data_IF_252283566112
#
_entry.id   IF_252283566112
#
_cell.length_a   1.000
_cell.length_b   1.000
_cell.length_c   1.000
_cell.angle_alpha   90.00
_cell.angle_beta   90.00
_cell.angle_gamma   90.00
#
_symmetry.space_group_name_H-M   'P 1'
#
loop_
_entity.id
_entity.type
_entity.pdbx_description
1 polymer ?
#
# COMPACT_ATOMS: atom_id res chain seq x y z
N UNK A 1 -7.20 -27.53 22.00
CA UNK A 1 -7.70 -26.38 22.75
C UNK A 1 -8.52 -26.44 21.11
N UNK A 2 -9.66 -25.54 21.29
CA UNK A 2 -10.54 -25.18 20.21
C UNK A 2 -11.51 -23.97 20.93
N UNK A 3 -11.48 -23.19 20.21
CA UNK A 3 -12.25 -22.12 20.01
C UNK A 3 -14.21 -21.91 19.19
N UNK A 4 -15.09 -21.17 20.35
CA UNK A 4 -16.41 -20.75 19.83
C UNK A 4 -16.61 -19.73 18.57
N UNK A 5 -16.85 -20.02 17.45
CA UNK A 5 -16.97 -19.04 16.74
C UNK A 5 -18.41 -17.95 17.44
N UNK A 6 -17.44 -16.63 17.14
CA UNK A 6 -18.51 -15.89 17.72
C UNK A 6 -20.05 -14.92 16.93
N UNK A 7 -19.74 -15.67 15.68
CA UNK A 7 -20.89 -15.40 14.72
C UNK A 7 -22.10 -16.53 14.78
N UNK A 8 -21.77 -17.92 14.93
CA UNK A 8 -22.72 -18.61 14.42
C UNK A 8 -22.50 -20.14 15.78
N UNK A 9 -21.63 -19.96 16.40
CA UNK A 9 -21.37 -20.85 18.04
C UNK A 9 -20.62 -22.25 17.29
N UNK A 10 -20.26 -21.93 15.90
CA UNK A 10 -19.36 -23.66 15.60
C UNK A 10 -18.12 -23.80 16.21
N UNK A 11 -17.68 -25.21 17.05
CA UNK A 11 -16.30 -25.39 16.96
C UNK A 11 -15.29 -25.14 15.93
N UNK A 12 -14.03 -24.27 15.93
CA UNK A 12 -13.29 -24.17 15.18
C UNK A 12 -11.84 -24.41 16.41
N UNK A 13 -11.03 -25.51 15.50
CA UNK A 13 -9.65 -25.62 16.17
C UNK A 13 -8.90 -24.01 15.91
N UNK A 14 -8.25 -23.94 17.90
CA UNK A 14 -7.40 -22.62 17.93
C UNK A 14 -6.67 -22.35 16.47
N UNK A 15 -5.84 -22.72 16.05
CA UNK A 15 -5.29 -22.18 14.68
C UNK A 15 -5.79 -21.88 12.78
N UNK A 16 -6.92 -22.38 13.41
CA UNK A 16 -7.82 -21.40 12.31
C UNK A 16 -8.35 -19.69 12.30
N UNK A 17 -8.02 -19.33 11.25
CA UNK A 17 -7.74 -17.90 11.12
C UNK A 17 -9.60 -17.46 10.48
N UNK A 18 -10.30 -18.39 10.42
CA UNK A 18 -11.61 -18.40 9.71
C UNK A 18 -12.17 -19.17 10.19
N UNK A 19 -13.43 -18.95 10.81
CA UNK A 19 -14.38 -20.18 10.93
C UNK A 19 -14.90 -21.24 9.47
N UNK A 20 -14.43 -22.51 9.56
CA UNK A 20 -14.77 -23.61 8.39
C UNK A 20 -16.30 -23.36 8.29
N UNK A 21 -17.18 -22.96 8.76
CA UNK A 21 -18.65 -23.68 8.42
C UNK A 21 -19.04 -21.91 8.20
N UNK A 22 -19.24 -20.55 8.79
CA UNK A 22 -19.66 -19.43 8.36
C UNK A 22 -18.64 -18.47 7.75
N UNK A 23 -17.58 -18.89 7.67
CA UNK A 23 -16.46 -17.99 7.23
C UNK A 23 -16.33 -16.43 8.15
N UNK A 24 -16.54 -16.20 9.28
CA UNK A 24 -15.97 -15.53 10.18
C UNK A 24 -14.55 -15.20 10.66
N UNK A 25 -14.08 -14.40 10.69
CA UNK A 25 -12.64 -14.13 11.09
C UNK A 25 -12.73 -14.08 12.17
N UNK A 26 -12.01 -15.09 12.46
CA UNK A 26 -11.72 -15.36 14.29
C UNK A 26 -10.37 -14.84 14.74
N UNK A 27 -9.35 -14.82 14.04
CA UNK A 27 -8.32 -14.11 14.69
C UNK A 27 -8.21 -12.74 14.51
N UNK A 28 -8.14 -11.64 14.90
CA UNK A 28 -8.37 -10.58 14.60
C UNK A 28 -6.81 -10.30 13.81
N UNK A 29 -6.92 -9.66 12.54
CA UNK A 29 -5.67 -9.04 11.98
C UNK A 29 -5.18 -8.26 13.02
N UNK A 30 -3.95 -8.17 13.48
CA UNK A 30 -3.08 -7.17 14.24
C UNK A 30 -2.77 -6.09 13.30
N UNK A 31 -3.57 -5.35 13.45
CA UNK A 31 -4.06 -4.27 12.95
C UNK A 31 -2.80 -3.51 12.61
N UNK A 32 -2.31 -3.70 11.54
CA UNK A 32 -0.82 -3.17 10.79
C UNK A 32 -0.93 -1.76 11.27
N UNK A 33 -0.72 -1.47 12.71
CA UNK A 33 -0.90 0.10 13.51
C UNK A 33 -0.49 1.36 11.59
N UNK A 34 -1.47 1.79 12.00
CA UNK A 34 -2.05 2.83 10.77
C UNK A 34 -0.61 3.53 11.17
N UNK A 35 0.48 3.27 10.53
CA UNK A 35 1.63 4.15 10.28
C UNK A 35 2.07 5.39 9.90
N UNK A 36 1.47 6.66 10.72
CA UNK A 36 1.81 7.86 9.59
C UNK A 36 2.98 8.15 9.82
N UNK A 37 3.77 8.05 8.31
CA UNK A 37 5.03 8.33 8.11
C UNK A 37 5.08 9.70 7.35
N UNK A 38 5.38 10.52 8.43
CA UNK A 38 6.07 11.75 7.98
C UNK A 38 7.09 12.26 6.62
N UNK A 39 7.15 12.58 5.49
CA UNK A 39 7.36 12.57 4.56
C UNK A 39 7.69 14.29 4.10
N UNK A 40 9.04 14.32 4.02
CA UNK A 40 9.44 15.81 3.30
C UNK A 40 9.59 16.12 2.10
N UNK A 41 9.18 17.06 1.67
CA UNK A 41 9.05 16.81 0.15
C UNK A 41 9.81 17.98 -0.06
N UNK A 42 10.86 17.89 -0.94
CA UNK A 42 11.81 19.20 -0.80
C UNK A 42 11.24 20.17 -2.62
N UNK A 43 10.97 21.66 -2.85
CA UNK A 43 10.51 21.68 -3.64
C UNK A 43 11.77 22.59 -4.61
N UNK A 44 12.83 22.31 -5.35
CA UNK A 44 13.96 22.40 -5.72
C UNK A 44 12.93 22.99 -7.32
N UNK A 45 13.08 24.12 -7.24
CA UNK A 45 12.85 25.26 -8.62
C UNK A 45 14.57 25.14 -9.64
N UNK A 46 14.82 24.46 -10.63
CA UNK A 46 15.99 25.00 -11.42
C UNK A 46 15.86 26.01 -12.04
N UNK A 47 16.39 27.17 -11.26
CA UNK A 47 16.34 28.22 -12.34
C UNK A 47 17.38 28.34 -13.40
N UNK A 48 16.81 28.75 -14.43
CA UNK A 48 17.62 28.75 -15.61
C UNK A 48 17.04 27.21 -16.65
N UNK A 49 16.34 26.10 -16.45
CA UNK A 49 15.86 25.47 -17.31
C UNK A 49 15.60 26.04 -18.65
N UNK A 50 14.92 26.92 -18.68
CA UNK A 50 14.06 27.86 -19.78
C UNK A 50 15.13 28.53 -20.82
N UNK A 51 16.12 28.75 -20.31
CA UNK A 51 17.48 29.47 -21.35
C UNK A 51 17.79 28.52 -22.34
N UNK A 52 18.58 26.46 -21.66
CA UNK A 52 18.98 25.55 -22.22
C UNK A 52 17.70 25.15 -22.71
N UNK A 53 16.29 24.94 -22.50
CA UNK A 53 15.57 24.17 -23.52
C UNK A 53 14.93 25.33 -24.71
N UNK A 54 15.00 26.31 -24.43
CA UNK A 54 15.12 27.08 -25.88
C UNK A 54 16.21 27.40 -26.87
N UNK A 55 17.26 26.64 -26.58
CA UNK A 55 18.37 26.30 -27.59
C UNK A 55 18.68 25.02 -28.25
N UNK A 56 18.00 23.80 -27.49
CA UNK A 56 17.76 22.08 -27.76
C UNK A 56 16.25 22.74 -28.64
N UNK A 57 16.43 22.86 -29.97
CA UNK A 57 15.49 22.53 -30.66
C UNK A 57 14.64 20.85 -30.95
N UNK A 58 13.97 20.84 -30.45
CA UNK A 58 13.23 19.35 -30.11
C UNK A 58 13.06 18.82 -31.23
N UNK A 59 13.85 18.99 -32.48
CA UNK A 59 13.22 18.68 -33.50
C UNK A 59 15.13 18.17 -34.96
N UNK A 60 15.96 18.09 -34.01
CA UNK A 60 17.38 17.72 -34.74
C UNK A 60 17.65 16.04 -34.48
N UNK A 61 17.02 15.48 -34.14
CA UNK A 61 17.19 13.76 -33.50
C UNK A 61 16.56 13.00 -33.91
N UNK A 62 16.32 13.00 -35.24
CA UNK A 62 15.85 12.49 -36.51
C UNK A 62 16.12 12.57 -37.19
N UNK A 63 17.73 11.34 -37.49
CA UNK A 63 17.97 11.00 -38.76
C UNK A 63 19.50 9.99 -38.40
N UNK A 64 19.77 9.36 -37.41
CA UNK A 64 20.72 8.02 -38.58
C UNK A 64 20.92 6.98 -37.59
#
# INVERSE_FOLDING_TARGET
MVRICPNCGEENPERFRVCGYCGTQLTPEVLAQDVRKTVSVVFCDLKASTELGEKLDSESLRDR
#
